data_IF_745198325820
#
_entry.id   IF_745198325820
#
_cell.length_a   1.000
_cell.length_b   1.000
_cell.length_c   1.000
_cell.angle_alpha   90.00
_cell.angle_beta   90.00
_cell.angle_gamma   90.00
#
_symmetry.space_group_name_H-M   'P 1'
#
loop_
_entity.id
_entity.type
_entity.pdbx_description
1 polymer ?
#
# COMPACT_ATOMS: atom_id res chain seq x y z
N UNK A 1 9.45 -34.36 -51.32
CA UNK A 1 8.23 -34.37 -50.81
C UNK A 1 7.88 -33.52 -50.45
N UNK A 2 7.41 -32.84 -50.22
CA UNK A 2 6.50 -31.57 -50.00
C UNK A 2 5.94 -31.28 -48.82
N UNK A 3 6.52 -30.51 -47.67
CA UNK A 3 6.27 -29.68 -46.72
C UNK A 3 4.39 -29.86 -46.28
N UNK A 4 4.04 -29.58 -47.58
CA UNK A 4 2.53 -28.88 -46.86
C UNK A 4 1.93 -30.23 -46.42
N UNK A 5 1.99 -31.24 -46.43
CA UNK A 5 1.46 -32.48 -46.17
C UNK A 5 1.30 -32.46 -44.62
N UNK A 6 2.40 -32.13 -44.03
CA UNK A 6 2.86 -31.85 -42.38
C UNK A 6 2.02 -30.95 -41.88
N UNK A 7 1.68 -29.41 -42.50
CA UNK A 7 1.14 -28.41 -41.84
C UNK A 7 0.10 -28.45 -41.80
N UNK A 8 -0.35 -28.97 -43.20
CA UNK A 8 -2.23 -29.77 -42.72
C UNK A 8 -2.83 -30.74 -41.94
N UNK A 9 -1.92 -31.85 -41.77
CA UNK A 9 -1.87 -32.33 -40.39
C UNK A 9 -1.88 -32.16 -38.66
N UNK A 10 -1.21 -30.79 -39.16
CA UNK A 10 -1.05 -30.44 -37.30
C UNK A 10 -2.60 -29.43 -37.34
N UNK A 11 -3.31 -28.77 -38.66
CA UNK A 11 -3.91 -27.91 -38.63
C UNK A 11 -5.13 -28.78 -38.32
N UNK A 12 -5.52 -29.85 -39.34
CA UNK A 12 -6.51 -30.66 -39.05
C UNK A 12 -6.76 -31.04 -37.38
N UNK A 13 -5.50 -31.53 -37.19
CA UNK A 13 -5.41 -32.15 -35.51
C UNK A 13 -5.85 -31.10 -34.59
N UNK A 14 -5.63 -30.11 -34.74
CA UNK A 14 -5.10 -28.60 -33.63
C UNK A 14 -6.86 -28.45 -34.19
N UNK A 15 -7.41 -28.37 -34.89
CA UNK A 15 -8.76 -28.10 -35.62
C UNK A 15 -10.20 -28.87 -34.71
N UNK A 16 -9.64 -30.57 -35.02
CA UNK A 16 -10.39 -31.64 -34.65
C UNK A 16 -10.47 -31.66 -32.92
N UNK A 17 -9.09 -30.92 -32.50
CA UNK A 17 -8.78 -30.78 -30.94
C UNK A 17 -10.06 -30.05 -30.21
N UNK A 18 -10.44 -28.30 -31.34
CA UNK A 18 -10.83 -27.55 -30.55
C UNK A 18 -12.10 -27.50 -30.75
N UNK A 19 -12.53 -28.50 -31.90
CA UNK A 19 -13.80 -28.89 -32.03
C UNK A 19 -14.86 -29.88 -31.30
N UNK A 20 -13.93 -30.78 -31.05
CA UNK A 20 -13.96 -31.40 -29.50
C UNK A 20 -14.47 -30.68 -28.16
N UNK A 21 -13.65 -29.70 -28.19
CA UNK A 21 -13.42 -29.04 -26.58
C UNK A 21 -14.73 -28.02 -27.05
N UNK A 22 -15.40 -27.02 -28.28
CA UNK A 22 -16.68 -26.39 -28.41
C UNK A 22 -17.63 -27.44 -28.65
N UNK A 23 -17.95 -28.42 -28.55
CA UNK A 23 -19.12 -29.53 -28.88
C UNK A 23 -19.19 -30.19 -27.31
N UNK A 24 -18.21 -29.81 -26.08
CA UNK A 24 -18.86 -30.03 -24.95
C UNK A 24 -19.51 -28.89 -23.93
N UNK A 25 -19.69 -27.63 -24.73
CA UNK A 25 -19.93 -26.49 -23.82
C UNK A 25 -21.73 -26.49 -23.99
N UNK A 26 -21.82 -25.93 -22.94
CA UNK A 26 -23.53 -25.93 -22.31
C UNK A 26 -23.75 -24.65 -23.74
N UNK A 27 -25.03 -24.73 -24.28
CA UNK A 27 -25.97 -24.26 -24.91
C UNK A 27 -25.21 -22.54 -24.93
N UNK A 28 -25.90 -22.19 -23.93
CA UNK A 28 -25.52 -20.93 -24.03
C UNK A 28 -24.49 -19.90 -24.00
N UNK A 29 -23.31 -20.78 -24.47
CA UNK A 29 -21.89 -20.22 -24.41
C UNK A 29 -21.99 -20.19 -25.94
N UNK A 30 -22.84 -20.61 -26.34
CA UNK A 30 -23.27 -20.53 -28.20
C UNK A 30 -23.93 -19.20 -28.76
N UNK A 31 -24.67 -18.36 -27.78
CA UNK A 31 -25.65 -17.16 -27.64
C UNK A 31 -24.10 -16.24 -27.98
N UNK A 32 -23.96 -15.40 -28.81
CA UNK A 32 -23.57 -14.12 -29.06
C UNK A 32 -23.54 -12.67 -27.84
N UNK A 33 -24.99 -13.03 -27.13
CA UNK A 33 -25.28 -12.41 -26.82
C UNK A 33 -24.31 -12.42 -24.92
N UNK A 34 -24.88 -13.55 -24.95
CA UNK A 34 -24.22 -14.10 -23.78
C UNK A 34 -22.28 -13.98 -23.55
N UNK A 35 -21.66 -14.35 -24.83
CA UNK A 35 -20.18 -13.94 -24.93
C UNK A 35 -20.25 -12.93 -24.75
N UNK A 36 -20.73 -11.68 -25.36
CA UNK A 36 -20.40 -10.31 -24.87
C UNK A 36 -20.55 -9.59 -23.98
N UNK A 37 -22.15 -10.48 -23.08
CA UNK A 37 -21.97 -9.77 -21.51
C UNK A 37 -21.60 -10.35 -21.02
N UNK A 38 -20.89 -11.86 -20.83
CA UNK A 38 -19.72 -12.17 -19.82
C UNK A 38 -18.03 -11.52 -19.99
N UNK A 39 -17.89 -11.70 -21.42
CA UNK A 39 -16.94 -10.84 -21.32
C UNK A 39 -16.77 -9.15 -20.74
N UNK A 40 -18.22 -8.58 -21.28
CA UNK A 40 -18.14 -7.02 -20.66
C UNK A 40 -18.12 -7.12 -18.95
N UNK A 41 -18.72 -8.12 -18.79
CA UNK A 41 -18.94 -8.01 -17.12
C UNK A 41 -17.57 -8.69 -16.70
N UNK A 42 -16.55 -9.14 -16.98
CA UNK A 42 -15.30 -9.70 -16.85
C UNK A 42 -14.31 -8.34 -17.10
N UNK A 43 -14.60 -7.21 -17.92
CA UNK A 43 -13.82 -6.21 -17.89
C UNK A 43 -14.26 -5.85 -16.81
N UNK A 44 -15.58 -5.21 -16.69
CA UNK A 44 -16.14 -4.30 -15.81
C UNK A 44 -15.45 -4.80 -14.47
N UNK A 45 -15.17 -5.93 -14.13
CA UNK A 45 -14.79 -6.14 -12.88
C UNK A 45 -13.27 -6.60 -12.58
N UNK A 46 -12.84 -6.52 -14.17
CA UNK A 46 -11.56 -7.03 -13.91
C UNK A 46 -10.20 -5.72 -14.69
N UNK A 47 -11.33 -5.20 -15.66
CA UNK A 47 -9.93 -4.22 -16.20
C UNK A 47 -10.23 -2.72 -16.05
N UNK A 48 -11.84 -2.49 -15.62
CA UNK A 48 -11.99 -1.21 -14.93
C UNK A 48 -11.27 -0.95 -13.97
N UNK A 49 -11.29 0.37 -13.52
CA UNK A 49 -10.46 0.93 -12.89
C UNK A 49 -10.83 1.08 -11.19
N UNK A 50 -12.18 -0.06 -10.85
CA UNK A 50 -12.74 -0.57 -10.25
C UNK A 50 -11.92 -1.82 -10.02
N UNK A 51 -11.06 -2.18 -9.87
CA UNK A 51 -10.65 -3.25 -9.52
C UNK A 51 -10.13 -4.05 -8.37
N UNK A 52 -10.35 -5.05 -7.96
CA UNK A 52 -10.74 -5.51 -6.44
C UNK A 52 -9.88 -5.56 -6.08
N UNK A 53 -8.17 -5.61 -6.81
CA UNK A 53 -6.83 -5.43 -6.05
C UNK A 53 -6.62 -3.95 -5.77
N UNK A 54 -6.91 -2.91 -6.42
CA UNK A 54 -7.01 -1.43 -5.73
C UNK A 54 -7.81 -1.06 -4.47
N UNK A 55 -9.01 -1.78 -4.51
CA UNK A 55 -10.00 -1.29 -3.31
C UNK A 55 -9.30 -2.22 -2.43
N UNK A 56 -8.60 -3.50 -2.61
CA UNK A 56 -8.06 -4.04 -0.90
C UNK A 56 -7.06 -2.91 -0.51
N UNK A 57 -5.82 -2.74 -1.70
CA UNK A 57 -4.77 -2.05 -1.61
C UNK A 57 -5.20 -0.26 -0.43
N UNK A 58 -6.29 0.51 -1.21
CA UNK A 58 -6.39 1.53 -0.84
C UNK A 58 -7.09 1.18 0.67
N UNK A 59 -7.95 0.42 1.10
CA UNK A 59 -8.55 0.11 2.35
C UNK A 59 -7.44 -0.21 3.67
N UNK A 60 -6.62 -1.23 2.59
CA UNK A 60 -4.67 -0.83 3.63
C UNK A 60 -4.32 -0.02 3.85
N UNK A 61 -4.32 1.38 2.90
CA UNK A 61 -3.77 2.10 3.11
C UNK A 61 -4.66 3.38 4.21
N UNK A 62 -5.83 3.00 3.96
CA UNK A 62 -6.44 3.82 4.76
C UNK A 62 -6.25 3.59 6.28
N UNK A 63 -6.59 2.34 6.80
CA UNK A 63 -6.33 1.42 7.81
C UNK A 63 -4.47 1.82 8.12
N UNK A 64 -3.19 1.93 7.58
CA UNK A 64 -2.34 2.24 7.83
C UNK A 64 -2.29 4.31 8.20
N UNK A 65 -2.70 5.24 7.38
CA UNK A 65 -3.19 6.20 7.67
C UNK A 65 -3.62 6.48 8.56
N UNK A 66 -4.96 5.58 9.21
CA UNK A 66 -5.50 5.80 10.90
C UNK A 66 -4.60 5.24 11.38
N UNK A 67 -4.27 4.24 11.79
CA UNK A 67 -3.04 3.78 12.67
C UNK A 67 -2.26 5.12 13.15
N UNK A 68 -1.50 5.52 11.86
CA UNK A 68 -0.60 6.50 12.06
C UNK A 68 -1.16 7.77 12.50
N UNK A 69 -2.20 8.20 11.76
CA UNK A 69 -2.99 9.16 12.58
C UNK A 69 -3.46 9.32 14.18
N UNK A 70 -3.83 8.00 15.08
CA UNK A 70 -4.25 7.52 15.98
C UNK A 70 -2.57 7.77 17.05
N UNK A 71 -1.39 7.31 16.31
CA UNK A 71 -0.34 7.34 17.04
C UNK A 71 0.42 9.00 17.16
N UNK A 72 0.15 9.66 16.09
CA UNK A 72 0.45 11.01 16.29
C UNK A 72 -0.41 11.59 17.37
N UNK A 73 -2.00 11.59 17.18
CA UNK A 73 -2.79 11.96 18.37
C UNK A 73 -2.40 11.77 19.70
N UNK A 74 -1.52 10.40 20.24
CA UNK A 74 -1.23 9.88 21.53
C UNK A 74 0.09 10.92 21.74
N UNK A 75 0.87 11.07 20.59
CA UNK A 75 2.00 11.62 20.80
C UNK A 75 1.86 13.20 21.27
N UNK A 76 1.14 13.79 20.39
CA UNK A 76 0.70 14.98 20.69
C UNK A 76 0.61 15.38 22.50
N UNK A 77 -0.01 14.21 22.95
CA UNK A 77 -0.89 14.78 23.93
C UNK A 77 0.16 14.46 25.17
N UNK A 78 0.79 13.30 24.63
CA UNK A 78 2.18 13.48 25.67
C UNK A 78 3.15 14.11 25.73
N UNK A 79 3.05 14.86 24.54
CA UNK A 79 4.59 16.09 24.36
C UNK A 79 3.56 17.64 24.92
N UNK A 80 2.17 17.20 25.11
CA UNK A 80 1.56 18.41 26.42
C UNK A 80 1.43 18.25 27.02
N UNK A 81 1.72 17.04 27.82
CA UNK A 81 1.67 16.79 29.36
C UNK A 81 3.11 17.26 29.52
N UNK A 82 3.99 16.52 28.88
CA UNK A 82 5.47 16.73 29.12
C UNK A 82 5.91 18.24 29.52
N UNK A 83 5.43 19.17 28.21
CA UNK A 83 5.35 20.18 28.07
C UNK A 83 4.70 21.11 29.22
N UNK A 84 3.61 20.63 30.14
CA UNK A 84 2.54 21.51 31.04
C UNK A 84 3.89 21.12 32.11
N UNK A 85 3.93 19.73 32.31
CA UNK A 85 4.84 19.69 33.23
C UNK A 85 6.12 20.52 33.75
N UNK A 86 7.13 20.27 32.57
CA UNK A 86 8.49 21.06 32.15
C UNK A 86 7.92 22.82 32.60
N UNK A 87 7.41 23.41 31.92
CA UNK A 87 6.86 24.66 32.21
C UNK A 87 6.37 25.18 33.15
N UNK A 88 5.39 24.29 33.84
CA UNK A 88 5.02 24.31 35.31
C UNK A 88 5.99 24.50 36.37
N UNK A 89 7.31 24.36 36.35
CA UNK A 89 8.26 24.69 37.51
C UNK A 89 9.40 25.15 37.45
N UNK A 90 10.01 26.43 37.50
CA UNK A 90 11.11 27.45 37.34
C UNK A 90 12.32 26.39 36.59
N UNK A 91 12.57 25.55 38.21
CA UNK A 91 13.73 25.30 38.27
C UNK A 91 13.92 23.69 37.44
N UNK A 92 12.98 23.18 37.10
CA UNK A 92 12.69 21.95 35.87
C UNK A 92 13.16 22.68 34.85
N UNK A 93 12.29 23.57 34.24
CA UNK A 93 12.75 24.92 33.39
C UNK A 93 14.10 25.00 32.94
N UNK A 94 14.37 25.74 34.19
CA UNK A 94 16.42 26.07 34.15
C UNK A 94 17.53 24.56 33.70
N UNK A 95 16.91 23.85 34.32
CA UNK A 95 17.68 22.37 34.46
C UNK A 95 18.03 21.84 33.03
N UNK A 96 16.36 21.87 32.65
CA UNK A 96 15.94 21.30 30.76
C UNK A 96 16.95 21.95 30.04
N UNK A 97 16.89 23.39 30.15
CA UNK A 97 17.49 24.64 29.37
C UNK A 97 19.41 24.38 29.48
N UNK A 98 19.27 24.61 30.68
CA UNK A 98 21.05 24.04 31.21
C UNK A 98 21.51 22.48 30.23
N UNK A 99 21.06 21.61 31.03
CA UNK A 99 21.27 20.30 30.39
C UNK A 99 21.45 19.97 28.80
N UNK A 100 20.10 20.18 27.97
CA UNK A 100 19.88 19.75 26.58
C UNK A 100 20.25 21.16 26.14
N UNK A 101 20.25 22.80 26.14
CA UNK A 101 21.06 23.16 25.35
C UNK A 101 21.55 24.05 25.60
N UNK A 102 22.43 23.54 27.05
CA UNK A 102 23.54 24.33 27.31
C UNK A 102 23.23 26.07 27.71
N UNK A 103 22.17 26.56 27.90
CA UNK A 103 21.75 27.37 27.83
C UNK A 103 22.56 28.63 29.41
N UNK A 104 22.83 29.45 29.43
CA UNK A 104 23.58 30.25 30.69
C UNK A 104 22.92 31.69 31.10
N UNK A 105 23.19 32.42 31.78
CA UNK A 105 22.79 33.84 32.20
C UNK A 105 24.05 34.69 31.60
N UNK A 106 23.42 35.89 31.42
CA UNK A 106 25.05 36.80 30.63
C UNK A 106 26.04 36.89 31.96
N UNK A 107 25.74 36.55 33.11
CA UNK A 107 26.57 36.70 34.41
C UNK A 107 27.04 35.49 34.78
N UNK A 108 27.24 34.43 33.84
CA UNK A 108 27.85 33.31 34.00
C UNK A 108 28.25 32.54 32.77
N UNK A 109 29.28 31.75 33.04
CA UNK A 109 30.01 31.01 32.20
C UNK A 109 30.26 29.84 32.11
N UNK A 110 30.54 28.93 31.00
CA UNK A 110 29.63 27.87 30.57
C UNK A 110 30.76 26.79 30.52
N UNK A 111 31.10 25.63 31.10
CA UNK A 111 32.50 25.31 31.02
C UNK A 111 31.92 24.00 30.55
N UNK A 112 32.22 23.26 29.17
CA UNK A 112 32.14 21.81 28.36
C UNK A 112 33.59 21.33 29.08
N UNK A 113 33.24 20.14 29.60
CA UNK A 113 34.57 19.18 29.57
C UNK A 113 34.35 18.15 28.89
N UNK A 114 35.45 18.01 28.06
CA UNK A 114 35.01 16.90 27.45
C UNK A 114 36.52 16.00 27.86
N UNK A 115 36.36 14.85 28.05
CA UNK A 115 37.29 13.81 28.20
C UNK A 115 38.27 13.67 27.03
N UNK A 116 39.61 13.96 27.07
CA UNK A 116 40.33 13.52 26.10
C UNK A 116 40.91 12.15 26.17
N UNK A 117 39.95 11.00 25.24
CA UNK A 117 40.80 9.85 25.28
C UNK A 117 42.09 9.48 25.07
#
# INVERSE_FOLDING_TARGET
>A
MLPGFFYFWEIDYISSMISRFFKNLPPYTRNFYFLFTFFFLIWMLFLDSNDVFTQLRLSRKLSDLEAQKEYYLEKIEEVRQDRHELLSDSDLLEKFARERYMMKKPTEDLYIIVAEE
#
